data_IF_116569518899
#
_entry.id   IF_116569518899
#
_cell.length_a   1.000
_cell.length_b   1.000
_cell.length_c   1.000
_cell.angle_alpha   90.00
_cell.angle_beta   90.00
_cell.angle_gamma   90.00
#
_symmetry.space_group_name_H-M   'P 1'
#
loop_
_entity.id
_entity.type
_entity.pdbx_description
1 polymer ?
#
# COMPACT_ATOMS: atom_id res chain seq x y z
N UNK A 1 -13.70 -1.51 -7.26
CA UNK A 1 -15.07 -0.99 -6.78
C UNK A 1 -15.90 -2.22 -7.59
N UNK A 2 -16.92 -2.66 -7.57
CA UNK A 2 -17.99 -3.92 -8.39
C UNK A 2 -17.92 -4.08 -9.96
N UNK A 3 -17.11 -2.97 -10.30
CA UNK A 3 -17.33 -3.09 -11.94
C UNK A 3 -15.84 -3.83 -11.86
N UNK A 4 -14.92 -3.18 -11.56
CA UNK A 4 -13.55 -4.50 -11.33
C UNK A 4 -13.72 -5.54 -10.82
N UNK A 5 -14.26 -6.01 -9.56
CA UNK A 5 -14.75 -7.38 -9.07
C UNK A 5 -15.24 -7.99 -10.29
N UNK A 6 -16.32 -7.55 -10.74
CA UNK A 6 -17.35 -8.28 -11.87
C UNK A 6 -16.21 -8.37 -13.11
N UNK A 7 -15.58 -7.48 -13.44
CA UNK A 7 -14.43 -8.41 -14.92
C UNK A 7 -13.33 -9.16 -14.29
N UNK A 8 -13.02 -9.07 -12.67
CA UNK A 8 -12.36 -10.52 -12.48
C UNK A 8 -13.02 -11.83 -12.74
N UNK A 9 -14.55 -11.72 -12.20
CA UNK A 9 -15.05 -12.86 -12.12
C UNK A 9 -15.91 -13.07 -13.56
N UNK A 10 -15.83 -12.42 -14.59
CA UNK A 10 -16.24 -12.55 -15.49
C UNK A 10 -14.63 -13.23 -16.40
N UNK A 11 -13.67 -12.63 -16.57
CA UNK A 11 -12.15 -13.40 -16.70
C UNK A 11 -11.98 -14.41 -16.37
N UNK A 12 -12.23 -14.97 -15.12
CA UNK A 12 -12.26 -16.36 -14.03
C UNK A 12 -12.90 -17.28 -14.87
N UNK A 13 -14.29 -17.11 -15.18
CA UNK A 13 -14.91 -18.05 -15.75
C UNK A 13 -14.71 -18.12 -17.34
N UNK A 14 -14.81 -17.10 -18.00
CA UNK A 14 -14.04 -17.32 -19.77
C UNK A 14 -12.71 -17.35 -20.04
N UNK A 15 -11.79 -17.31 -18.80
CA UNK A 15 -10.65 -18.69 -19.42
C UNK A 15 -10.41 -19.37 -18.52
N UNK A 16 -11.55 -19.90 -17.77
CA UNK A 16 -11.70 -21.30 -16.82
C UNK A 16 -10.11 -20.97 -16.15
N UNK A 17 -10.34 -20.25 -15.23
CA UNK A 17 -9.19 -20.52 -14.31
C UNK A 17 -9.19 -20.85 -12.92
N UNK A 18 -8.61 -22.06 -12.97
CA UNK A 18 -8.93 -22.78 -12.12
C UNK A 18 -7.88 -22.52 -10.02
N UNK A 19 -7.17 -21.25 -10.45
CA UNK A 19 -7.05 -20.91 -9.34
C UNK A 19 -6.55 -19.97 -8.98
N UNK A 20 -6.90 -19.03 -7.95
CA UNK A 20 -6.88 -17.14 -7.97
C UNK A 20 -6.38 -17.54 -6.26
N UNK A 21 -5.47 -16.54 -6.11
CA UNK A 21 -4.94 -16.24 -4.85
C UNK A 21 -4.81 -14.44 -4.85
N UNK A 22 -5.51 -14.29 -3.05
CA UNK A 22 -5.88 -13.46 -2.78
C UNK A 22 -4.61 -12.85 -1.85
N UNK A 23 -3.83 -11.88 -2.18
CA UNK A 23 -2.58 -11.64 -1.25
C UNK A 23 -2.94 -10.50 -0.50
N UNK A 24 -1.97 -11.18 0.97
CA UNK A 24 -2.03 -9.83 2.15
C UNK A 24 -2.18 -8.30 1.36
N UNK A 25 -1.38 -8.38 0.65
CA UNK A 25 -0.89 -7.17 -0.65
C UNK A 25 -2.07 -6.02 -0.89
N UNK A 26 -3.55 -7.24 -0.92
CA UNK A 26 -4.64 -6.34 -1.26
C UNK A 26 -4.40 -6.85 -3.74
N UNK A 27 -3.54 -7.85 -3.80
CA UNK A 27 -3.59 -8.41 -5.01
C UNK A 27 -4.08 -9.24 -5.59
N UNK A 28 -4.81 -9.37 -6.67
CA UNK A 28 -5.97 -10.82 -7.28
C UNK A 28 -4.61 -11.34 -7.92
N UNK A 29 -4.38 -12.83 -7.49
CA UNK A 29 -2.75 -13.54 -8.65
C UNK A 29 -4.18 -14.43 -9.29
N UNK A 30 -4.22 -14.38 -10.69
CA UNK A 30 -4.59 -15.89 -11.41
C UNK A 30 -3.25 -16.53 -11.91
N UNK A 31 -3.18 -17.78 -11.59
CA UNK A 31 -2.54 -18.75 -11.73
C UNK A 31 -2.64 -19.51 -12.94
N UNK A 32 -1.56 -20.36 -13.56
CA UNK A 32 -0.78 -21.58 -14.23
C UNK A 32 -2.38 -21.12 -15.59
N UNK A 33 -1.86 -19.32 -16.03
CA UNK A 33 -2.38 -19.19 -17.73
C UNK A 33 -1.75 -19.23 -18.68
N UNK A 34 -2.37 -19.66 -19.60
CA UNK A 34 -0.99 -20.02 -20.82
C UNK A 34 -0.58 -18.25 -21.49
N UNK A 35 0.47 -18.63 -21.84
CA UNK A 35 0.97 -17.16 -22.47
C UNK A 35 0.54 -16.06 -23.21
N UNK A 36 -0.09 -16.78 -23.96
CA UNK A 36 -1.24 -16.04 -25.01
C UNK A 36 -2.01 -15.09 -24.65
N UNK A 37 -2.96 -15.95 -23.25
CA UNK A 37 -3.83 -15.48 -22.14
C UNK A 37 -3.71 -14.54 -21.56
N UNK A 38 -2.47 -14.34 -20.90
CA UNK A 38 -1.72 -13.12 -20.24
C UNK A 38 -1.99 -12.01 -20.84
N UNK A 39 -0.90 -12.25 -22.37
CA UNK A 39 -1.47 -10.73 -22.88
C UNK A 39 -2.95 -10.26 -22.81
N UNK A 40 -4.21 -10.76 -23.63
CA UNK A 40 -4.86 -10.64 -23.97
C UNK A 40 -5.78 -9.98 -22.62
N UNK A 41 -5.64 -10.65 -20.94
CA UNK A 41 -6.01 -10.01 -20.64
C UNK A 41 -5.37 -9.03 -19.55
N UNK A 42 -4.18 -8.53 -19.80
CA UNK A 42 -3.43 -7.27 -19.17
C UNK A 42 -4.29 -6.23 -19.81
N UNK A 43 -4.17 -6.36 -21.58
CA UNK A 43 -4.71 -5.66 -21.85
C UNK A 43 -6.46 -5.33 -22.07
N UNK A 44 -7.34 -6.29 -21.52
CA UNK A 44 -8.60 -6.22 -21.37
C UNK A 44 -8.65 -5.57 -19.72
N UNK A 45 -7.94 -5.65 -19.05
CA UNK A 45 -7.42 -5.36 -17.56
C UNK A 45 -7.26 -3.98 -17.59
N UNK A 46 -6.65 -3.31 -18.51
CA UNK A 46 -6.52 -1.92 -18.62
C UNK A 46 -7.33 -1.06 -19.14
N UNK A 47 -8.35 -1.93 -19.82
CA UNK A 47 -9.18 -1.37 -20.60
C UNK A 47 -10.68 -1.03 -19.26
N UNK A 48 -10.67 -1.99 -18.29
CA UNK A 48 -11.14 -1.51 -16.91
C UNK A 48 -10.59 -0.95 -16.15
N UNK A 49 -9.06 -0.30 -16.33
CA UNK A 49 -8.87 0.61 -15.41
C UNK A 49 -8.14 0.01 -14.00
N UNK A 50 -7.71 -1.81 -14.55
CA UNK A 50 -7.28 -2.29 -13.69
C UNK A 50 -5.52 -2.33 -14.38
N UNK A 51 -4.39 -1.84 -13.40
CA UNK A 51 -2.96 -1.93 -13.92
C UNK A 51 -1.94 -3.43 -13.14
N UNK A 52 -2.25 -4.00 -14.31
CA UNK A 52 -1.16 -5.18 -13.90
C UNK A 52 0.42 -4.90 -13.59
N UNK A 53 0.83 -4.02 -14.35
CA UNK A 53 1.81 -2.90 -14.20
C UNK A 53 2.61 -3.01 -12.46
N UNK A 54 3.94 -3.46 -12.46
CA UNK A 54 4.26 -3.55 -10.89
C UNK A 54 3.48 -4.93 -9.76
N UNK A 55 3.07 -5.66 -10.40
CA UNK A 55 2.45 -6.81 -9.77
C UNK A 55 3.83 -7.98 -9.48
N UNK A 56 4.57 -7.85 -10.23
CA UNK A 56 5.76 -8.68 -9.92
C UNK A 56 7.23 -7.47 -9.85
N UNK A 57 8.43 -8.48 -10.07
CA UNK A 57 9.51 -8.03 -10.12
C UNK A 57 9.99 -7.39 -8.75
N UNK A 58 11.12 -6.88 -8.86
CA UNK A 58 12.00 -5.88 -7.97
C UNK A 58 11.46 -4.26 -8.52
N UNK A 59 10.40 -4.08 -8.20
CA UNK A 59 9.47 -2.79 -8.11
C UNK A 59 8.94 -2.73 -7.46
N UNK A 60 8.30 -1.15 -7.02
CA UNK A 60 7.15 -0.64 -5.97
C UNK A 60 6.00 -1.85 -6.30
N UNK A 61 5.67 -1.88 -5.31
CA UNK A 61 4.25 -2.88 -5.33
C UNK A 61 2.84 -2.18 -5.10
N UNK A 62 1.92 -2.37 -5.15
CA UNK A 62 0.37 -1.49 -4.95
C UNK A 62 0.56 -1.29 -3.43
N UNK A 63 0.08 -0.27 -2.94
CA UNK A 63 -0.22 0.20 -1.60
C UNK A 63 -1.04 -0.74 -1.03
N UNK A 64 -0.69 -0.59 -0.07
CA UNK A 64 -1.83 -0.95 1.26
C UNK A 64 -2.42 -0.23 1.84
N UNK A 65 -3.91 -0.65 2.34
CA UNK A 65 -4.70 0.44 3.40
C UNK A 65 -5.70 -0.90 3.70
N UNK A 66 -6.11 -0.48 4.81
CA UNK A 66 -7.69 -1.55 5.11
C UNK A 66 -8.79 -1.09 4.28
N UNK A 67 -9.39 -2.74 4.04
CA UNK A 67 -10.42 -2.63 3.17
C UNK A 67 -11.70 -1.45 3.37
N UNK A 68 -11.73 -1.12 4.67
CA UNK A 68 -13.20 -0.48 5.23
C UNK A 68 -12.83 1.07 5.27
N UNK A 69 -11.44 1.56 4.99
CA UNK A 69 -11.29 2.80 5.07
C UNK A 69 -11.76 3.41 4.56
N UNK A 70 -12.49 4.84 5.49
CA UNK A 70 -13.67 5.43 4.41
C UNK A 70 -15.17 5.28 5.34
N UNK A 71 -14.86 4.11 6.31
CA UNK A 71 -16.63 3.36 6.29
C UNK A 71 -16.03 2.47 7.56
N UNK A 72 -14.84 2.51 8.44
CA UNK A 72 -14.80 1.85 9.28
C UNK A 72 -15.57 2.26 10.70
N UNK A 73 -15.88 1.70 11.83
CA UNK A 73 -16.02 2.38 12.74
C UNK A 73 -14.95 2.37 13.69
N UNK A 74 -14.40 3.92 14.25
CA UNK A 74 -13.62 4.00 14.91
C UNK A 74 -11.79 4.14 14.47
N UNK A 75 -12.00 4.21 12.91
CA UNK A 75 -10.94 4.94 11.96
C UNK A 75 -10.60 6.21 13.09
N UNK A 76 -9.27 6.62 13.01
CA UNK A 76 -9.03 7.84 13.21
C UNK A 76 -9.84 9.02 11.58
N UNK A 77 -9.31 8.72 10.71
CA UNK A 77 -9.44 9.09 9.25
C UNK A 77 -9.79 7.82 7.99
N UNK A 78 -10.19 8.36 7.38
CA UNK A 78 -9.76 7.46 5.50
C UNK A 78 -8.60 8.13 4.95
N UNK A 79 -7.75 7.15 5.17
CA UNK A 79 -6.85 6.61 4.47
C UNK A 79 -6.04 6.86 2.94
N UNK A 80 -7.20 6.26 2.45
CA UNK A 80 -7.28 5.53 0.95
C UNK A 80 -7.11 7.06 -0.32
N UNK A 81 -7.11 7.80 0.24
CA UNK A 81 -6.93 9.37 -0.65
C UNK A 81 -5.73 9.50 -1.11
N UNK A 82 -4.34 8.76 0.29
CA UNK A 82 -3.28 9.01 0.56
C UNK A 82 -2.59 8.44 -0.19
N UNK A 83 -3.41 6.97 -0.19
CA UNK A 83 -2.97 5.38 -0.83
C UNK A 83 -3.05 5.34 -1.80
N UNK A 84 -4.02 6.29 -2.77
CA UNK A 84 -4.46 6.05 -3.96
C UNK A 84 -3.24 7.10 -4.81
N UNK A 85 -3.06 8.13 -4.00
CA UNK A 85 -1.86 8.98 -4.59
C UNK A 85 -0.88 8.56 -4.25
N UNK A 86 -0.76 7.56 -3.82
CA UNK A 86 0.87 7.08 -3.34
C UNK A 86 1.18 6.02 -4.30
N UNK A 87 0.22 5.21 -4.77
CA UNK A 87 0.10 4.39 -5.75
C UNK A 87 0.33 4.88 -7.51
N UNK A 88 -0.29 6.37 -7.49
CA UNK A 88 -0.04 6.86 -8.98
C UNK A 88 1.62 6.87 -9.05
N UNK A 89 1.86 7.55 -8.14
CA UNK A 89 3.52 8.16 -7.72
C UNK A 89 3.93 6.91 -7.77
N UNK A 90 3.88 6.04 -7.09
CA UNK A 90 4.87 4.71 -7.40
C UNK A 90 4.60 4.24 -8.75
N UNK A 91 3.70 4.03 -9.56
CA UNK A 91 3.45 3.49 -10.72
C UNK A 91 4.34 4.33 -12.00
N UNK A 92 5.13 6.01 -11.43
CA UNK A 92 5.56 6.69 -12.78
C UNK A 92 7.08 6.33 -12.48
N UNK A 93 7.60 5.65 -11.21
CA UNK A 93 8.89 4.83 -11.10
C UNK A 93 9.30 3.93 -11.56
N UNK A 94 8.04 2.85 -12.26
CA UNK A 94 8.54 1.34 -12.83
C UNK A 94 9.00 1.30 -13.84
N UNK A 95 10.00 0.85 -13.84
CA UNK A 95 11.00 0.93 -14.61
C UNK A 95 12.06 2.50 -15.08
N UNK A 96 12.17 3.71 -13.97
CA UNK A 96 13.03 4.40 -13.71
C UNK A 96 14.20 3.59 -13.71
N UNK A 97 14.52 3.04 -12.62
CA UNK A 97 15.40 2.57 -11.94
C UNK A 97 15.24 1.55 -11.67
N UNK A 98 16.13 0.30 -11.47
CA UNK A 98 16.24 -1.25 -10.70
C UNK A 98 16.62 -0.90 -9.84
N UNK A 99 15.44 -1.14 -8.32
CA UNK A 99 15.42 -1.79 -7.72
C UNK A 99 16.31 -3.02 -6.78
N UNK A 100 16.72 -3.03 -5.77
CA UNK A 100 17.02 -4.22 -4.56
C UNK A 100 16.55 -5.51 -5.09
N UNK A 101 15.22 -4.83 -5.13
CA UNK A 101 13.91 -5.96 -4.53
C UNK A 101 12.78 -4.87 -4.20
N UNK A 102 11.44 -5.74 -4.13
CA UNK A 102 10.12 -5.12 -4.33
C UNK A 102 10.02 -3.89 -2.98
N UNK A 103 9.77 -2.99 -3.29
CA UNK A 103 8.58 -2.09 -2.22
C UNK A 103 7.67 -2.10 -1.93
N UNK A 104 7.01 -2.37 -1.00
CA UNK A 104 5.61 -2.18 -0.30
C UNK A 104 5.55 -0.85 0.62
N UNK A 105 4.94 -0.07 0.54
CA UNK A 105 3.83 0.83 1.36
C UNK A 105 2.64 0.67 1.80
N UNK A 106 2.29 0.56 3.00
CA UNK A 106 1.36 0.75 3.65
C UNK A 106 0.61 1.58 4.58
N UNK A 107 -0.70 1.79 4.33
CA UNK A 107 -0.94 2.92 5.29
C UNK A 107 -2.45 1.92 6.58
N UNK A 108 -2.09 3.04 7.70
CA UNK A 108 -3.23 2.34 8.63
C UNK A 108 -4.10 3.17 8.86
N UNK A 109 -5.63 2.85 9.45
CA UNK A 109 -6.57 4.33 9.52
C UNK A 109 -6.49 4.44 11.13
N UNK A 110 -6.15 3.84 11.64
CA UNK A 110 -6.54 3.87 13.25
C UNK A 110 -5.33 2.97 13.89
N UNK A 111 -5.55 2.99 15.44
CA UNK A 111 -5.10 2.11 16.26
C UNK A 111 -4.94 0.26 16.47
N UNK A 112 -6.01 -0.07 15.59
CA UNK A 112 -5.83 -1.18 15.51
C UNK A 112 -4.91 -1.84 14.26
N UNK A 113 -4.40 -0.84 13.22
CA UNK A 113 -2.95 -1.26 12.82
C UNK A 113 -3.59 -2.11 11.89
N UNK A 114 -4.67 -2.91 11.72
CA UNK A 114 -5.22 -4.18 10.77
C UNK A 114 -4.16 -4.54 9.47
N UNK A 115 -3.75 -3.29 8.52
CA UNK A 115 -3.03 -3.95 7.14
C UNK A 115 -1.05 -3.85 7.69
N UNK A 116 -0.95 -4.01 9.27
CA UNK A 116 0.32 -3.74 9.85
C UNK A 116 1.24 -2.75 9.10
N UNK A 117 1.03 -2.07 9.41
CA UNK A 117 2.05 -0.51 8.70
C UNK A 117 3.41 -0.82 9.40
N UNK A 118 3.40 -1.09 10.24
CA UNK A 118 4.24 -0.67 11.80
C UNK A 118 5.41 -1.73 10.88
N UNK A 119 5.22 -2.83 10.39
CA UNK A 119 6.67 -3.52 9.78
C UNK A 119 6.45 -3.82 7.95
N UNK A 120 6.16 -2.77 7.32
CA UNK A 120 6.58 -2.82 5.82
C UNK A 120 7.71 -2.45 5.92
N UNK A 121 7.69 -2.51 4.41
CA UNK A 121 9.05 -1.48 4.21
C UNK A 121 8.82 0.06 4.15
N UNK A 122 7.94 0.64 4.16
CA UNK A 122 7.26 2.24 4.71
C UNK A 122 6.38 1.88 4.95
N UNK A 123 5.72 2.00 6.25
CA UNK A 123 4.27 2.36 6.93
C UNK A 123 3.94 3.61 7.34
N UNK A 124 2.79 4.29 6.98
CA UNK A 124 2.20 5.39 7.93
C UNK A 124 0.85 4.61 8.60
N UNK A 125 1.22 5.16 9.92
CA UNK A 125 -0.07 4.90 11.14
C UNK A 125 -0.95 6.27 11.26
N UNK A 126 -1.93 6.12 11.08
CA UNK A 126 -2.97 7.42 10.91
C UNK A 126 -2.89 7.65 12.52
N UNK A 127 -2.93 9.00 13.06
CA UNK A 127 -3.25 9.51 14.57
C UNK A 127 -4.71 10.01 14.93
N UNK A 128 -5.05 9.86 15.96
CA UNK A 128 -6.26 10.98 16.14
C UNK A 128 -6.21 11.91 16.10
N UNK A 129 -4.44 12.79 15.75
CA UNK A 129 -4.95 14.49 15.48
C UNK A 129 -4.77 14.78 14.32
N UNK A 130 -5.10 13.95 13.23
CA UNK A 130 -5.09 13.83 11.48
C UNK A 130 -3.66 13.73 11.06
N UNK A 131 -2.38 13.50 11.48
CA UNK A 131 -1.93 13.27 11.34
C UNK A 131 -0.66 11.36 11.08
N UNK A 132 0.19 11.59 10.55
CA UNK A 132 1.47 9.76 10.75
C UNK A 132 2.13 9.78 11.34
N UNK A 133 2.35 8.82 11.84
CA UNK A 133 3.57 8.39 12.12
C UNK A 133 3.96 7.09 11.28
N UNK A 134 5.33 7.59 11.29
CA UNK A 134 5.81 6.67 10.14
C UNK A 134 7.09 6.04 10.49
N UNK A 135 6.60 5.05 9.70
CA UNK A 135 7.87 3.31 10.31
C UNK A 135 8.38 2.95 8.75
N UNK A 136 9.97 2.73 8.93
CA UNK A 136 10.55 2.08 7.52
C UNK A 136 11.44 0.96 7.86
N UNK A 137 12.11 0.55 6.80
CA UNK A 137 12.94 -0.49 6.95
C UNK A 137 12.06 -1.93 7.52
N UNK A 138 11.17 -2.37 7.74
CA UNK A 138 10.36 -3.38 8.25
C UNK A 138 10.34 -4.43 7.22
N UNK A 139 9.28 -5.87 8.03
CA UNK A 139 9.28 -6.80 6.96
C UNK A 139 8.93 -7.97 8.01
N UNK A 140 8.74 -8.87 7.16
CA UNK A 140 8.32 -10.41 7.39
C UNK A 140 9.52 -11.48 6.60
N UNK A 141 8.77 -12.64 6.75
CA UNK A 141 9.92 -13.70 6.41
C UNK A 141 11.02 -14.05 7.28
N UNK A 142 11.64 -14.83 6.71
CA UNK A 142 12.87 -15.22 7.21
C UNK A 142 13.22 -14.25 7.82
N UNK A 143 13.88 -14.01 9.14
CA UNK A 143 14.27 -12.63 9.53
C UNK A 143 13.47 -11.19 9.80
N UNK A 144 12.45 -11.75 10.52
CA UNK A 144 11.32 -10.58 10.80
C UNK A 144 12.02 -9.22 11.40
N UNK A 145 11.57 -8.11 11.08
CA UNK A 145 11.75 -7.37 11.72
C UNK A 145 10.53 -5.70 11.96
N UNK A 146 10.31 -5.34 12.94
CA UNK A 146 9.82 -4.59 12.82
C UNK A 146 10.26 -2.85 12.33
N UNK A 147 9.66 -2.05 11.76
CA UNK A 147 10.07 -1.23 10.79
C UNK A 147 10.48 -0.18 12.10
N UNK A 148 12.03 0.68 12.16
CA UNK A 148 11.76 2.01 13.03
C UNK A 148 11.14 2.93 12.53
N UNK A 149 10.42 3.92 13.72
CA UNK A 149 9.87 4.70 13.61
C UNK A 149 10.95 6.30 13.41
N UNK A 150 10.61 6.38 12.09
CA UNK A 150 11.65 7.85 11.32
C UNK A 150 11.17 9.25 11.51
N UNK A 151 9.64 8.91 11.47
CA UNK A 151 8.78 10.20 11.78
C UNK A 151 7.83 10.19 12.70
N UNK A 152 7.08 11.06 12.91
CA UNK A 152 6.27 11.41 14.00
C UNK A 152 5.54 12.64 13.81
N UNK A 153 4.22 12.49 13.76
CA UNK A 153 2.99 13.32 13.42
C UNK A 153 3.36 14.45 11.83
N UNK A 154 4.11 13.85 11.27
CA UNK A 154 3.89 13.77 9.74
C UNK A 154 2.64 14.28 9.14
N UNK A 155 2.88 15.55 8.48
CA UNK A 155 1.19 16.06 7.81
C UNK A 155 0.92 15.25 6.71
N UNK A 156 -0.10 14.85 6.11
CA UNK A 156 -0.68 13.93 5.34
C UNK A 156 -0.41 14.61 4.07
N UNK A 157 -0.20 15.78 3.61
CA UNK A 157 0.67 16.24 2.28
C UNK A 157 2.06 16.09 1.98
N UNK A 158 2.38 15.64 3.18
CA UNK A 158 3.97 15.23 2.88
C UNK A 158 4.39 14.09 2.69
N UNK A 159 3.13 12.96 2.52
CA UNK A 159 3.50 11.77 2.66
C UNK A 159 4.49 11.30 0.85
N UNK A 160 4.38 11.77 0.05
CA UNK A 160 4.98 11.64 -1.09
C UNK A 160 6.78 11.59 -0.87
N UNK A 161 7.01 13.21 -0.17
CA UNK A 161 8.22 13.22 0.41
C UNK A 161 8.84 11.77 1.02
N UNK A 162 8.01 11.15 2.37
CA UNK A 162 8.74 10.30 2.84
C UNK A 162 8.72 8.81 1.91
N UNK A 163 8.25 8.71 1.28
CA UNK A 163 7.62 7.87 -0.24
C UNK A 163 9.26 8.07 -0.31
N UNK A 164 9.19 8.95 -1.51
CA UNK A 164 10.65 9.32 -2.04
C UNK A 164 11.43 8.78 -1.00
N UNK A 165 11.96 9.71 -0.32
CA UNK A 165 13.25 9.63 1.16
C UNK A 165 13.50 7.95 1.61
N UNK A 166 12.51 7.19 1.63
CA UNK A 166 12.70 5.35 1.66
C UNK A 166 12.62 4.87 0.41
N UNK A 167 12.47 5.47 -0.74
CA UNK A 167 13.08 4.51 -2.12
C UNK A 167 14.24 5.17 -2.12
N UNK A 168 14.63 6.20 -2.53
CA UNK A 168 15.89 6.34 -2.46
C UNK A 168 16.96 6.03 -1.64
N UNK A 169 17.23 5.68 0.02
CA UNK A 169 17.80 5.43 0.62
C UNK A 169 18.05 3.96 0.12
N UNK A 170 16.42 3.11 0.13
CA UNK A 170 16.62 1.75 -0.31
C UNK A 170 17.45 1.46 -1.66
N UNK A 171 17.89 2.56 -2.87
CA UNK A 171 18.50 2.38 -4.31
C UNK A 171 19.86 2.73 -3.64
N UNK A 172 20.13 3.55 -3.10
CA UNK A 172 21.29 4.02 -2.11
C UNK A 172 21.99 3.07 -1.15
N UNK A 173 21.74 2.04 -0.26
CA UNK A 173 21.68 1.51 0.77
C UNK A 173 21.58 -0.05 0.51
N UNK A 174 20.34 -0.45 -0.45
CA UNK A 174 19.72 -1.93 -0.41
C UNK A 174 20.94 -2.74 -1.02
N UNK A 175 20.85 -4.02 -0.85
CA UNK A 175 21.82 -5.18 -1.44
C UNK A 175 21.21 -5.66 -2.23
N UNK A 176 21.81 -5.41 -3.85
CA UNK A 176 21.75 -6.15 -4.65
C UNK A 176 22.90 -7.42 -5.43
N UNK A 177 23.72 -7.72 -4.67
CA UNK A 177 24.24 -9.06 -4.77
C UNK A 177 24.02 -10.27 -4.28
N UNK A 178 23.24 -9.80 -3.14
CA UNK A 178 22.57 -11.24 -2.29
C UNK A 178 21.12 -11.19 -2.26
N UNK A 179 20.40 -11.79 -3.20
CA UNK A 179 18.60 -11.68 -3.21
C UNK A 179 18.32 -12.02 -1.72
N UNK A 180 18.68 -13.01 -1.22
CA UNK A 180 18.40 -12.99 0.12
C UNK A 180 17.82 -11.98 1.26
N UNK A 181 19.55 -11.36 0.95
CA UNK A 181 19.35 -10.17 2.02
C UNK A 181 18.76 -8.70 1.26
N UNK A 182 18.10 -8.95 0.29
CA UNK A 182 17.82 -7.41 -0.43
C UNK A 182 16.73 -6.76 -0.20
N UNK A 183 15.88 -7.27 0.98
CA UNK A 183 14.87 -6.47 1.83
C UNK A 183 15.00 -5.46 2.48
N UNK A 184 14.07 -4.14 2.50
CA UNK A 184 14.51 -2.93 3.28
C UNK A 184 14.87 -3.23 4.80
N UNK A 185 13.96 -4.49 5.24
CA UNK A 185 14.45 -4.62 7.02
C UNK A 185 16.30 -5.12 6.72
N UNK A 186 16.79 -5.27 5.75
CA UNK A 186 18.38 -5.72 6.12
C UNK A 186 18.82 -4.32 5.94
N UNK A 187 18.42 -3.53 5.67
CA UNK A 187 19.12 -1.71 5.95
C UNK A 187 19.08 -1.70 7.57
N UNK A 188 18.37 -2.38 8.23
CA UNK A 188 18.78 -2.01 9.93
C UNK A 188 19.93 -3.04 10.31
N UNK A 189 20.47 -3.51 9.91
CA UNK A 189 22.01 -4.51 9.40
C UNK A 189 22.82 -3.71 9.21
N UNK A 190 22.79 -3.08 8.38
CA UNK A 190 23.77 -2.53 7.09
C UNK A 190 24.35 -1.09 7.51
N UNK A 191 22.78 -0.06 7.66
CA UNK A 191 23.17 1.18 9.03
C UNK A 191 23.12 1.23 10.44
N UNK A 192 22.46 0.41 10.91
CA UNK A 192 22.31 0.34 12.22
C UNK A 192 21.13 1.51 12.60
N UNK A 193 19.97 1.46 13.51
CA UNK A 193 18.85 2.56 13.94
C UNK A 193 19.42 4.11 13.75
N UNK A 194 20.58 4.46 14.10
CA UNK A 194 21.13 5.71 14.21
C UNK A 194 21.40 6.23 12.94
N UNK A 195 22.04 5.66 12.04
CA UNK A 195 22.30 5.22 10.57
C UNK A 195 21.20 5.31 9.95
N UNK A 196 20.06 4.86 9.83
CA UNK A 196 19.31 4.68 9.31
C UNK A 196 18.16 6.17 9.33
N UNK A 197 18.33 6.64 10.62
CA UNK A 197 17.38 7.89 10.95
C UNK A 197 18.51 8.97 10.44
N UNK A 198 19.36 8.82 10.66
CA UNK A 198 20.64 10.11 9.85
C UNK A 198 19.94 10.27 8.03
N UNK A 199 20.11 8.78 7.59
CA UNK A 199 20.38 8.70 6.17
C UNK A 199 18.77 9.01 5.69
N UNK A 200 17.58 8.65 6.35
CA UNK A 200 16.58 8.98 5.86
C UNK A 200 15.95 10.58 5.80
N UNK A 201 16.41 10.78 7.27
CA UNK A 201 16.35 12.32 7.28
C UNK A 201 17.05 13.32 6.26
N UNK A 202 17.88 12.63 5.62
CA UNK A 202 18.58 13.85 4.67
C UNK A 202 17.75 13.88 3.51
N UNK A 203 17.38 12.57 3.40
CA UNK A 203 17.06 12.32 2.15
C UNK A 203 15.52 12.63 1.99
N UNK A 204 14.59 12.90 3.20
CA UNK A 204 13.56 13.42 3.59
C UNK A 204 13.81 14.79 3.17
N UNK A 205 14.53 16.00 3.64
CA UNK A 205 15.03 17.28 3.63
C UNK A 205 15.48 17.59 2.19
N UNK A 206 16.05 16.85 1.73
CA UNK A 206 16.29 16.66 0.18
C UNK A 206 15.23 16.76 -1.28
N UNK A 207 14.32 15.59 -0.94
CA UNK A 207 13.11 15.61 -1.46
C UNK A 207 12.33 16.76 -1.25
N UNK A 208 12.06 17.28 0.15
CA UNK A 208 11.04 18.58 0.16
C UNK A 208 11.82 19.78 -0.74
N UNK A 209 12.94 19.44 -0.59
CA UNK A 209 13.96 20.67 -1.34
C UNK A 209 14.08 20.94 -2.77
N UNK A 210 14.41 19.61 -3.50
CA UNK A 210 14.35 19.59 -5.00
C UNK A 210 13.39 19.25 -5.79
N UNK A 211 11.66 18.46 -4.91
CA UNK A 211 10.54 18.15 -5.20
C UNK A 211 9.55 18.59 -4.77
N UNK A 212 9.34 19.95 -4.59
CA UNK A 212 7.90 20.26 -3.91
C UNK A 212 6.70 20.33 -4.69
N UNK A 213 6.92 19.60 -5.70
CA UNK A 213 5.37 19.37 -6.46
C UNK A 213 5.18 17.67 -5.76
N UNK A 214 6.07 17.27 -5.28
CA UNK A 214 5.00 16.26 -4.26
C UNK A 214 4.32 16.28 -2.98
N UNK A 215 3.75 17.60 -2.88
CA UNK A 215 3.32 18.01 -1.55
C UNK A 215 2.01 18.06 -2.28
N UNK A 216 0.88 16.86 -0.89
CA UNK A 216 -0.23 16.32 -2.27
C UNK A 216 -1.20 17.10 -1.22
N UNK A 217 -2.19 17.57 -2.25
CA UNK A 217 -3.72 17.99 -2.06
C UNK A 217 -4.29 17.11 -2.28
N UNK A 218 -5.17 16.39 -1.71
CA UNK A 218 -6.27 15.63 -1.71
C UNK A 218 -7.35 15.83 -0.81
N UNK A 219 -8.68 16.07 -1.48
CA UNK A 219 -9.89 15.86 -0.57
C UNK A 219 -10.36 14.62 -0.36
N UNK A 220 -11.07 14.29 1.42
CA UNK A 220 -11.78 13.39 1.87
C UNK A 220 -12.97 13.16 0.72
N UNK A 221 -13.07 11.98 0.46
CA UNK A 221 -13.97 11.38 -0.35
C UNK A 221 -15.09 11.19 0.80
N UNK A 222 -15.84 12.02 0.96
CA UNK A 222 -17.31 11.94 2.14
C UNK A 222 -18.38 11.28 1.24
N UNK A 223 -18.31 9.54 2.27
CA UNK A 223 -19.41 8.90 1.82
C UNK A 223 -20.70 9.57 1.93
N UNK A 224 -21.71 10.39 1.24
CA UNK A 224 -23.23 10.75 1.44
C UNK A 224 -23.97 9.38 1.51
N UNK A 225 -23.87 8.58 1.23
CA UNK A 225 -24.69 7.40 0.77
C UNK A 225 -25.41 7.56 2.74
N UNK A 226 -26.88 6.91 2.94
CA UNK A 226 -27.52 6.74 4.30
C UNK A 226 -28.48 5.38 3.47
N UNK A 227 -28.31 4.46 4.99
CA UNK A 227 -29.08 3.22 4.24
C UNK A 227 -30.44 3.14 4.97
N UNK A 228 -31.08 1.63 5.16
CA UNK A 228 -31.55 1.47 5.82
C UNK A 228 -30.96 1.15 7.41
N UNK A 229 -31.41 1.63 8.31
CA UNK A 229 -30.86 0.88 9.66
C UNK A 229 -31.57 -0.73 9.70
N UNK A 230 -31.21 -1.67 10.03
CA UNK A 230 -31.16 -2.80 10.37
C UNK A 230 -30.54 -4.17 11.11
N UNK A 231 -31.31 -5.11 11.78
CA UNK A 231 -30.04 -5.42 12.76
C UNK A 231 -29.74 -6.74 11.79
N UNK A 232 -28.67 -7.55 12.02
CA UNK A 232 -28.54 -8.59 11.60
C UNK A 232 -27.79 -9.79 12.58
N UNK A 233 -28.44 -10.60 12.85
CA UNK A 233 -27.83 -12.01 13.64
C UNK A 233 -26.39 -12.58 12.54
N UNK A 234 -25.74 -11.86 12.58
CA UNK A 234 -24.32 -12.97 11.73
C UNK A 234 -23.36 -11.20 12.06
N UNK A 235 -22.12 -12.30 12.70
CA UNK A 235 -20.39 -11.74 12.49
C UNK A 235 -20.12 -11.35 11.08
N UNK A 236 -20.39 -11.80 9.95
CA UNK A 236 -20.08 -11.67 8.77
C UNK A 236 -20.90 -10.38 8.22
N UNK A 237 -21.69 -9.73 9.19
CA UNK A 237 -22.11 -7.89 8.58
C UNK A 237 -22.00 -6.90 9.91
N UNK A 238 -20.94 -6.09 9.11
CA UNK A 238 -20.20 -5.19 10.23
C UNK A 238 -21.06 -3.66 9.85
N UNK A 239 -21.41 -3.10 10.94
CA UNK A 239 -22.00 -1.22 10.42
C UNK A 239 -20.89 -0.77 10.06
N UNK A 240 -21.21 0.28 9.39
CA UNK A 240 -20.14 0.99 8.88
C UNK A 240 -20.62 2.40 9.74
N UNK A 241 -19.52 3.43 9.64
CA UNK A 241 -20.17 4.81 10.05
C UNK A 241 -21.12 5.56 9.76
N UNK A 242 -21.31 5.27 8.38
CA UNK A 242 -22.23 5.59 7.49
C UNK A 242 -24.24 4.84 8.06
N UNK A 243 -24.46 5.77 8.68
CA UNK A 243 -25.87 5.07 9.08
C UNK A 243 -26.69 4.49 8.07
N UNK A 244 -27.22 2.90 8.82
CA UNK A 244 -27.63 1.74 7.77
C UNK A 244 -26.68 1.48 6.89
N UNK A 245 -25.42 1.45 6.74
CA UNK A 245 -24.63 1.28 5.66
C UNK A 245 -23.94 -0.15 6.39
N UNK A 246 -23.66 -1.29 5.77
CA UNK A 246 -22.72 -2.50 6.21
C UNK A 246 -22.05 -3.21 4.77
N UNK A 247 -21.15 -3.27 5.93
CA UNK A 247 -19.91 -4.12 5.25
C UNK A 247 -20.15 -6.13 5.55
N UNK A 248 -19.85 -6.56 4.49
CA UNK A 248 -19.71 -7.98 4.58
C UNK A 248 -18.27 -9.05 4.55
N UNK A 249 -18.49 -9.78 5.68
CA UNK A 249 -17.23 -10.70 5.15
C UNK A 249 -17.67 -12.04 4.51
N UNK A 250 -16.57 -12.46 3.78
CA UNK A 250 -16.34 -13.76 3.06
C UNK A 250 -15.40 -14.65 3.74
#
# INVERSE_FOLDING_TARGET
DKEKLKFIADVIEEHQVEKVHLTTCMTVQLHDLAPETICALMEQALSHGIITMGGGGDYPRNVMAPPRSGAECGEYFDVMPWAEKTAEYLLTLINAEKMPRKLKVCFSNGPANVPHATFRDLGFVAREDGLFDVYCAGGLGNNPRLGVKVAQAVEPSDVLFHVKAMRDMFLAHGNYQQRGRARTRYLQETLGEEGLHAVYSELLERAKKEHPELKVSVQANAISKQGIVRSFDSKRVIAQKQEGLYAVSY
#
